data_IF_239585023089
#
_entry.id   IF_239585023089
#
_cell.length_a   1.000
_cell.length_b   1.000
_cell.length_c   1.000
_cell.angle_alpha   90.00
_cell.angle_beta   90.00
_cell.angle_gamma   90.00
#
_symmetry.space_group_name_H-M   'P 1'
#
loop_
_entity.id
_entity.type
_entity.pdbx_description
1 polymer ?
#
# COMPACT_ATOMS: atom_id res chain seq x y z
N UNK A 1 -11.80 3.49 9.77
CA UNK A 1 -10.86 3.31 9.31
C UNK A 1 -10.10 2.83 10.46
N UNK A 2 -9.65 1.60 10.57
CA UNK A 2 -8.70 1.66 11.63
C UNK A 2 -7.05 1.97 10.94
N UNK A 3 -6.22 2.33 12.32
CA UNK A 3 -4.97 2.16 11.28
C UNK A 3 -4.00 1.26 10.66
N UNK A 4 -4.47 -0.23 11.03
CA UNK A 4 -4.22 -1.53 9.93
C UNK A 4 -4.84 -1.44 9.06
N UNK A 5 -6.25 -1.05 8.86
CA UNK A 5 -6.98 -0.71 7.45
C UNK A 5 -6.55 0.30 6.51
N UNK A 6 -5.81 1.63 7.12
CA UNK A 6 -5.20 2.43 6.45
C UNK A 6 -3.98 2.06 5.93
N UNK A 7 -3.08 1.60 6.82
CA UNK A 7 -1.47 1.34 6.44
C UNK A 7 -1.61 0.14 5.07
N UNK A 8 -2.61 -0.80 5.19
CA UNK A 8 -2.96 -1.99 4.18
C UNK A 8 -3.48 -1.65 2.92
N UNK A 9 -4.29 -0.87 3.03
CA UNK A 9 -4.98 0.42 1.42
C UNK A 9 -4.13 1.03 0.87
N UNK A 10 -3.41 1.86 2.23
CA UNK A 10 -1.90 2.85 1.14
C UNK A 10 -0.94 1.62 0.70
N UNK A 11 -0.46 0.65 1.24
CA UNK A 11 0.26 -0.77 0.89
C UNK A 11 -0.02 -1.04 -0.27
N UNK A 12 -1.46 -1.54 -0.51
CA UNK A 12 -1.89 -2.06 -1.44
C UNK A 12 -1.99 -0.81 -3.20
N UNK A 13 -1.98 0.41 -2.64
CA UNK A 13 -2.33 1.61 -3.76
C UNK A 13 -0.76 1.88 -4.44
N UNK A 14 0.24 2.03 -3.04
CA UNK A 14 1.93 1.49 -3.79
C UNK A 14 1.89 0.71 -4.59
N UNK A 15 1.49 -0.43 -4.21
CA UNK A 15 1.80 -1.79 -4.75
C UNK A 15 0.99 -1.71 -6.58
N UNK A 16 -0.04 -0.88 -6.84
CA UNK A 16 -0.42 -1.36 -7.60
C UNK A 16 0.25 0.37 -8.78
N UNK A 17 0.16 1.60 -7.74
CA UNK A 17 0.64 2.66 -8.66
C UNK A 17 1.92 2.43 -8.57
N UNK A 18 2.90 1.85 -8.29
CA UNK A 18 4.08 1.09 -8.42
C UNK A 18 4.93 0.41 -10.01
N UNK A 19 4.02 -0.60 -10.05
CA UNK A 19 4.25 -1.74 -10.97
C UNK A 19 4.89 -1.43 -12.37
N UNK A 20 5.04 -0.19 -13.01
CA UNK A 20 6.09 0.22 -13.67
C UNK A 20 6.77 1.03 -13.59
N UNK A 21 7.35 1.72 -12.63
CA UNK A 21 7.83 2.88 -12.07
C UNK A 21 7.38 3.40 -10.58
N UNK A 22 8.21 3.51 -9.69
CA UNK A 22 7.75 4.72 -8.29
C UNK A 22 7.28 5.56 -8.48
N UNK A 23 5.56 5.94 -7.38
CA UNK A 23 4.91 6.28 -7.76
C UNK A 23 4.82 7.76 -6.67
N UNK A 24 4.33 8.58 -6.94
CA UNK A 24 4.55 9.88 -6.01
C UNK A 24 2.97 9.77 -5.26
N UNK A 25 2.98 10.81 -4.43
CA UNK A 25 1.64 10.24 -3.64
C UNK A 25 0.29 11.00 -4.43
N UNK A 26 0.53 11.42 -5.63
CA UNK A 26 -0.79 12.02 -6.66
C UNK A 26 -0.81 10.62 -7.07
N UNK A 27 0.03 9.57 -7.35
CA UNK A 27 -0.41 7.94 -8.50
C UNK A 27 -0.99 7.21 -7.00
N UNK A 28 -0.43 6.92 -6.26
CA UNK A 28 -1.34 7.07 -5.29
C UNK A 28 -1.92 7.12 -4.37
N UNK A 29 -2.53 8.47 -4.33
CA UNK A 29 -3.78 8.57 -4.12
C UNK A 29 -4.98 8.52 -5.13
N UNK A 30 -4.60 8.53 -6.39
CA UNK A 30 -5.72 8.10 -7.14
C UNK A 30 -6.31 6.46 -7.44
N UNK A 31 -4.94 5.98 -6.75
CA UNK A 31 -5.36 4.32 -7.11
C UNK A 31 -6.02 4.00 -5.58
N UNK A 32 -5.37 4.33 -4.58
CA UNK A 32 -6.14 4.46 -2.96
C UNK A 32 -7.64 5.10 -3.28
N UNK A 33 -8.24 5.90 -4.19
CA UNK A 33 -9.35 6.32 -4.45
C UNK A 33 -9.93 5.17 -5.03
N UNK A 34 -10.01 4.60 -6.41
CA UNK A 34 -9.86 3.91 -7.07
C UNK A 34 -10.09 2.80 -6.39
N UNK A 35 -9.63 2.45 -4.97
CA UNK A 35 -10.01 0.98 -4.54
C UNK A 35 -11.28 0.87 -3.67
N UNK A 36 -11.07 2.46 -2.54
CA UNK A 36 -12.01 2.38 -1.36
C UNK A 36 -13.03 3.38 -1.64
N UNK A 37 -13.14 4.13 -2.65
CA UNK A 37 -14.03 5.32 -3.08
C UNK A 37 -13.72 6.29 -1.78
N UNK A 38 -12.68 6.55 -1.79
CA UNK A 38 -11.97 7.88 -0.61
C UNK A 38 -10.57 8.52 -1.31
N UNK A 39 -10.52 9.34 -1.06
CA UNK A 39 -9.53 10.04 -1.33
C UNK A 39 -8.98 9.99 0.19
N UNK A 40 -7.68 9.73 0.32
CA UNK A 40 -6.63 9.32 1.69
C UNK A 40 -6.28 10.88 1.78
N UNK A 41 -6.65 11.07 3.35
CA UNK A 41 -6.00 12.77 3.62
C UNK A 41 -4.14 12.47 3.40
N UNK A 42 -3.38 14.11 3.57
CA UNK A 42 -2.46 14.36 3.44
C UNK A 42 -2.08 13.52 4.10
N UNK A 43 -2.27 13.20 5.69
CA UNK A 43 -1.97 12.37 7.01
C UNK A 43 -1.73 11.35 7.11
N UNK A 44 -2.81 10.55 6.53
CA UNK A 44 -3.13 9.32 6.51
C UNK A 44 -1.92 8.54 4.96
N UNK A 45 -1.64 9.35 3.99
CA UNK A 45 -0.30 8.81 3.34
C UNK A 45 0.72 8.88 4.07
N UNK A 46 1.05 9.88 4.46
CA UNK A 46 2.11 10.27 5.20
C UNK A 46 2.81 9.15 6.58
N UNK A 47 1.84 9.36 7.19
CA UNK A 47 1.72 8.45 8.12
C UNK A 47 1.98 6.45 7.93
N UNK A 48 0.93 6.39 6.74
CA UNK A 48 0.84 5.18 7.00
C UNK A 48 2.33 4.74 5.48
N UNK A 49 2.85 5.50 5.11
CA UNK A 49 3.78 5.42 3.90
C UNK A 49 5.06 5.59 5.00
N UNK A 50 5.54 6.09 5.76
CA UNK A 50 5.94 5.86 7.11
C UNK A 50 6.58 5.12 7.50
N UNK A 51 5.27 4.31 7.85
CA UNK A 51 5.56 3.18 8.88
C UNK A 51 5.65 2.03 8.23
N UNK A 52 5.30 2.16 6.95
CA UNK A 52 5.64 1.04 5.76
C UNK A 52 7.19 1.21 5.87
N UNK A 53 7.93 2.07 5.55
CA UNK A 53 9.09 2.34 5.14
C UNK A 53 9.84 1.38 6.27
N UNK A 54 9.81 2.35 7.91
CA UNK A 54 10.49 1.68 8.74
C UNK A 54 10.37 0.30 9.05
N UNK A 55 8.96 -0.34 8.43
CA UNK A 55 8.88 -1.53 8.41
C UNK A 55 9.57 -2.39 7.59
N UNK A 56 10.30 -1.84 6.48
CA UNK A 56 10.90 -2.37 5.35
C UNK A 56 10.10 -2.51 3.91
N UNK A 57 9.10 -2.24 4.31
CA UNK A 57 8.50 -3.00 3.06
C UNK A 57 7.81 -1.74 1.67
N UNK A 58 8.06 -0.71 2.18
CA UNK A 58 8.12 0.24 0.49
C UNK A 58 9.91 0.43 0.67
N UNK A 59 10.15 1.48 -0.09
CA UNK A 59 11.47 2.24 -0.03
C UNK A 59 11.37 3.47 -0.49
N UNK A 60 11.86 4.51 -0.32
CA UNK A 60 11.57 5.83 -1.73
C UNK A 60 12.64 6.17 -2.07
N UNK A 61 13.14 7.10 -3.27
CA UNK A 61 13.19 7.51 -3.65
C UNK A 61 13.24 8.58 -4.66
N UNK A 62 13.66 9.97 -4.33
CA UNK A 62 13.25 11.10 -4.97
C UNK A 62 11.76 11.54 -4.78
N UNK A 63 11.53 10.98 -3.52
CA UNK A 63 9.81 12.07 -3.42
C UNK A 63 8.98 10.54 -3.98
N UNK A 64 9.24 9.34 -4.44
CA UNK A 64 8.29 8.78 -5.09
C UNK A 64 8.91 7.38 -4.48
N UNK A 65 7.51 5.91 -4.51
CA UNK A 65 7.49 5.20 -3.35
C UNK A 65 7.65 3.79 -4.07
N UNK A 66 7.78 3.01 -3.94
CA UNK A 66 7.57 1.63 -4.50
C UNK A 66 7.59 0.15 -3.37
N UNK A 67 7.17 -0.81 -3.49
CA UNK A 67 7.44 -1.94 -2.86
C UNK A 67 8.71 -2.63 -2.38
N UNK A 68 9.59 -2.44 -1.16
CA UNK A 68 10.56 -3.29 -1.16
C UNK A 68 10.28 -4.89 -1.69
N UNK A 69 11.78 -5.45 -1.91
CA UNK A 69 11.25 -6.90 -2.04
C UNK A 69 10.37 -7.90 -0.83
N UNK A 70 10.73 -7.31 0.32
CA UNK A 70 9.58 -7.95 0.89
C UNK A 70 8.46 -7.55 0.90
N UNK A 71 7.82 -6.24 0.46
CA UNK A 71 6.82 -5.80 0.14
C UNK A 71 6.27 -6.52 -1.32
N UNK A 72 7.15 -6.89 -1.69
CA UNK A 72 6.88 -7.88 -3.64
C UNK A 72 6.02 -8.73 -2.84
N UNK A 73 6.98 -9.26 -1.89
CA UNK A 73 6.27 -11.17 -1.23
C UNK A 73 5.09 -10.58 -1.22
N UNK A 74 4.78 -10.10 0.32
CA UNK A 74 3.65 -9.86 0.96
C UNK A 74 2.19 -9.40 -0.10
N UNK A 75 2.65 -8.62 -1.55
CA UNK A 75 1.42 -8.41 -2.09
C UNK A 75 1.83 -9.72 -2.81
N UNK A 76 2.51 -10.62 -3.40
CA UNK A 76 2.40 -11.59 -4.58
C UNK A 76 1.98 -12.89 -3.95
N UNK A 77 2.24 -13.16 -2.18
CA UNK A 77 1.51 -13.53 -1.26
C UNK A 77 -0.43 -13.61 -1.02
N UNK A 78 -0.55 -11.90 -0.71
CA UNK A 78 -1.98 -11.62 -0.93
C UNK A 78 -2.90 -11.49 -2.12
N UNK A 79 -2.17 -11.59 -3.33
CA UNK A 79 -3.08 -11.62 -4.41
C UNK A 79 -3.03 -12.50 -5.32
N UNK A 80 -2.49 -13.99 -4.46
CA UNK A 80 -2.75 -15.26 -5.29
C UNK A 80 -3.53 -15.89 -5.39
N UNK A 81 -3.87 -16.61 -6.35
CA UNK A 81 -5.50 -17.21 -6.54
C UNK A 81 -6.53 -15.81 -5.98
N UNK A 82 -6.31 -14.73 -5.87
CA UNK A 82 -7.64 -13.97 -5.78
C UNK A 82 -7.87 -13.19 -6.92
N UNK A 83 -9.31 -13.09 -7.23
CA UNK A 83 -10.13 -12.46 -8.29
C UNK A 83 -10.78 -11.28 -7.48
N UNK A 84 -10.31 -10.47 -6.32
CA UNK A 84 -11.10 -9.04 -6.21
C UNK A 84 -9.93 -8.49 -5.86
N UNK A 85 -9.92 -7.05 -5.65
CA UNK A 85 -8.81 -6.03 -4.71
C UNK A 85 -9.56 -6.24 -3.39
N UNK A 86 -10.36 -6.20 -2.69
CA UNK A 86 -11.32 -6.38 -1.85
C UNK A 86 -10.22 -7.61 -1.17
N UNK A 87 -10.47 -8.76 -1.52
CA UNK A 87 -9.91 -9.96 -0.92
C UNK A 87 -8.56 -9.45 -1.03
N UNK A 88 -7.71 -8.82 -1.88
CA UNK A 88 -6.11 -8.36 -1.67
C UNK A 88 -6.03 -8.32 -0.73
N UNK A 89 -6.67 -6.69 -0.74
CA UNK A 89 -6.45 -5.86 0.41
C UNK A 89 -6.59 -6.44 2.01
N UNK A 90 -7.95 -7.69 1.97
CA UNK A 90 -7.69 -8.17 3.49
C UNK A 90 -6.80 -9.36 3.72
N UNK A 91 -6.38 -9.51 2.81
CA UNK A 91 -5.42 -10.32 2.39
C UNK A 91 -3.98 -9.58 2.89
N UNK A 92 -3.83 -8.17 2.53
CA UNK A 92 -2.52 -7.61 3.01
C UNK A 92 -2.94 -7.39 4.39
N UNK A 93 -3.89 -7.23 4.48
CA UNK A 93 -4.34 -6.45 6.17
C UNK A 93 -3.98 -7.24 6.95
N UNK A 94 -4.05 -8.40 7.11
CA UNK A 94 -3.72 -9.54 7.99
C UNK A 94 -2.42 -9.71 8.13
N UNK A 95 -1.18 -9.48 6.53
CA UNK A 95 -0.20 -9.80 6.60
C UNK A 95 0.60 -8.65 7.26
N UNK A 96 -0.22 -7.83 7.89
CA UNK A 96 0.55 -6.20 8.04
C UNK A 96 0.10 -6.08 9.49
N UNK A 97 -0.32 -6.86 10.13
CA UNK A 97 -0.45 -6.75 11.68
C UNK A 97 0.53 -6.38 12.34
N UNK A 98 0.30 -5.08 13.20
CA UNK A 98 1.41 -4.58 14.05
C UNK A 98 1.26 -5.64 15.41
N UNK A 99 2.06 -6.33 15.83
CA UNK A 99 2.35 -6.64 17.30
C UNK A 99 2.27 -5.42 18.76
#
# INVERSE_FOLDING_TARGET
>A
MSENEKISWIFLSIAMASQKAPADYNGISMIADGINHAVPTHKELQSSITWLINKGFVVSSNKKYQLSDTGKLIYTRASENENSLMSIWKNVEKSLEKD
#
